data_IF_366891502911
#
_entry.id   IF_366891502911
#
_cell.length_a   1.000
_cell.length_b   1.000
_cell.length_c   1.000
_cell.angle_alpha   90.00
_cell.angle_beta   90.00
_cell.angle_gamma   90.00
#
_symmetry.space_group_name_H-M   'P 1'
#
loop_
_entity.id
_entity.type
_entity.pdbx_description
1 polymer ?
#
# COMPACT_ATOMS: atom_id res chain seq x y z
N UNK A 1 13.83 -10.09 14.92
CA UNK A 1 13.46 -9.70 13.46
C UNK A 1 13.77 -10.23 12.54
N UNK A 2 12.31 -10.78 11.75
CA UNK A 2 12.06 -11.94 11.13
C UNK A 2 11.27 -10.83 9.36
N UNK A 3 11.87 -10.88 8.24
CA UNK A 3 11.09 -10.79 7.65
C UNK A 3 10.42 -11.83 6.80
N UNK A 4 9.16 -11.70 6.02
CA UNK A 4 7.98 -12.67 6.25
C UNK A 4 7.72 -12.01 4.69
N UNK A 5 7.38 -12.52 3.35
CA UNK A 5 6.42 -12.33 2.47
C UNK A 5 4.96 -12.63 2.80
N UNK A 6 4.24 -11.91 2.27
CA UNK A 6 2.96 -11.80 2.34
C UNK A 6 1.98 -11.55 1.61
N UNK A 7 0.55 -11.81 1.38
CA UNK A 7 -0.67 -11.90 0.52
C UNK A 7 -1.34 -11.51 0.76
N UNK A 8 -2.09 -10.21 0.49
CA UNK A 8 -3.49 -9.69 0.90
C UNK A 8 -4.64 -10.61 0.11
N UNK A 9 -6.10 -10.28 0.34
CA UNK A 9 -7.36 -11.60 -0.15
C UNK A 9 -7.16 -10.75 -1.56
N UNK A 10 -6.54 -10.10 -2.32
CA UNK A 10 -7.04 -9.00 -3.78
C UNK A 10 -5.51 -9.65 -4.26
N UNK A 11 -4.62 -10.32 -3.73
CA UNK A 11 -3.65 -10.85 -4.35
C UNK A 11 -1.88 -10.07 -4.42
N UNK A 12 -2.30 -8.95 -3.87
CA UNK A 12 -1.13 -7.97 -3.92
C UNK A 12 0.14 -8.57 -3.09
N UNK A 13 1.04 -8.82 -3.22
CA UNK A 13 2.62 -8.98 -2.72
C UNK A 13 3.18 -8.14 -1.76
N UNK A 14 3.80 -8.30 -0.80
CA UNK A 14 4.80 -7.01 0.14
C UNK A 14 5.13 -8.14 1.10
N UNK A 15 6.13 -7.11 1.68
CA UNK A 15 6.66 -7.97 3.07
C UNK A 15 6.44 -7.27 3.87
N UNK A 16 7.08 -8.03 5.36
CA UNK A 16 6.42 -7.64 6.65
C UNK A 16 7.14 -7.88 7.63
N UNK A 17 8.05 -6.93 8.40
CA UNK A 17 8.65 -6.81 9.20
C UNK A 17 8.04 -7.00 10.78
N UNK A 18 8.00 -8.14 11.60
CA UNK A 18 7.79 -8.63 12.74
C UNK A 18 9.47 -9.10 13.75
N UNK A 19 8.68 -8.64 14.27
CA UNK A 19 9.70 -8.65 16.11
C UNK A 19 9.75 -10.51 15.94
N UNK A 20 8.69 -11.08 16.06
CA UNK A 20 9.45 -13.09 16.07
C UNK A 20 8.09 -12.89 15.14
N UNK A 21 7.74 -14.78 14.65
CA UNK A 21 6.77 -15.28 14.32
C UNK A 21 5.16 -15.19 15.32
N UNK A 22 5.43 -15.28 16.67
CA UNK A 22 4.02 -15.25 17.58
C UNK A 22 4.06 -13.42 17.53
N UNK A 23 4.72 -12.22 17.12
CA UNK A 23 4.19 -11.41 16.77
C UNK A 23 3.12 -11.23 15.58
N UNK A 24 4.05 -11.36 14.59
CA UNK A 24 3.15 -11.90 13.43
C UNK A 24 1.52 -12.47 13.54
N UNK A 25 1.34 -13.41 14.15
CA UNK A 25 0.50 -14.23 14.86
C UNK A 25 -0.61 -13.46 15.56
N UNK A 26 -0.07 -12.73 16.54
CA UNK A 26 -0.96 -11.93 17.38
C UNK A 26 -1.45 -10.61 16.60
N UNK A 27 -0.72 -10.23 15.52
CA UNK A 27 -1.25 -8.86 15.05
C UNK A 27 -2.17 -9.63 13.91
N UNK A 28 -2.04 -10.05 13.50
CA UNK A 28 -2.85 -10.29 12.37
C UNK A 28 -4.43 -11.02 13.11
N UNK A 29 -4.23 -11.72 14.09
CA UNK A 29 -5.44 -12.46 14.97
C UNK A 29 -6.21 -11.39 15.51
N UNK A 30 -5.25 -10.45 16.06
CA UNK A 30 -5.86 -8.79 16.23
C UNK A 30 -6.43 -8.20 15.64
N UNK A 31 -6.79 -8.37 13.53
CA UNK A 31 -6.61 -7.36 12.24
C UNK A 31 -5.93 -6.44 12.47
N UNK A 32 -4.68 -6.11 12.93
CA UNK A 32 -3.85 -4.80 12.67
C UNK A 32 -2.76 -5.03 11.48
N UNK A 33 -2.71 -5.90 11.02
CA UNK A 33 -2.38 -6.61 9.63
C UNK A 33 -3.41 -5.12 8.10
N UNK A 34 -2.70 -4.72 7.57
CA UNK A 34 -3.55 -3.82 6.24
C UNK A 34 -2.41 -3.86 5.32
N UNK A 35 -3.29 -4.26 4.15
CA UNK A 35 -2.04 -4.00 2.94
C UNK A 35 -2.04 -2.54 2.56
N UNK A 36 -0.69 -2.53 2.64
CA UNK A 36 -0.16 -1.44 2.02
C UNK A 36 -0.70 -0.55 0.30
N UNK A 37 -1.07 -1.57 -0.69
CA UNK A 37 -1.87 -1.20 -1.63
C UNK A 37 -3.22 -0.95 -2.01
N UNK A 38 -4.01 -1.63 -1.08
CA UNK A 38 -5.64 -1.87 -0.86
C UNK A 38 -6.07 -1.67 0.10
N UNK A 39 -5.43 -1.66 1.29
CA UNK A 39 -6.03 -1.38 2.53
C UNK A 39 -6.84 -2.44 3.09
N UNK A 40 -6.88 -3.73 2.54
CA UNK A 40 -7.23 -5.17 2.70
C UNK A 40 -6.88 -5.72 3.94
N UNK A 41 -7.50 -6.01 5.19
CA UNK A 41 -6.79 -6.69 6.20
C UNK A 41 -6.76 -8.49 6.49
N UNK A 42 -7.46 -8.69 5.20
CA UNK A 42 -6.74 -10.18 5.09
C UNK A 42 -5.39 -10.35 4.42
N UNK A 43 -4.64 -10.32 5.16
CA UNK A 43 -3.69 -10.61 5.33
C UNK A 43 -3.27 -12.36 5.76
N UNK A 44 -2.32 -12.85 5.08
CA UNK A 44 -1.56 -14.54 5.10
C UNK A 44 -0.16 -14.10 4.70
N UNK A 45 0.83 -15.29 5.20
CA UNK A 45 1.95 -15.30 5.00
C UNK A 45 2.32 -16.18 3.72
N UNK A 46 2.90 -16.44 3.13
CA UNK A 46 3.29 -17.26 2.13
C UNK A 46 4.41 -18.17 2.74
N UNK A 47 4.67 -19.61 2.22
CA UNK A 47 5.78 -20.75 2.75
C UNK A 47 6.92 -19.62 2.11
N UNK A 48 8.15 -19.98 2.75
CA UNK A 48 9.40 -20.16 2.38
C UNK A 48 9.57 -20.59 1.39
N UNK A 49 10.64 -20.72 0.48
CA UNK A 49 10.83 -21.88 -0.27
C UNK A 49 12.22 -22.17 0.81
N UNK A 50 12.45 -23.81 0.78
CA UNK A 50 13.62 -24.08 1.25
C UNK A 50 14.57 -24.70 0.20
N UNK A 51 15.78 -24.34 0.48
CA UNK A 51 17.04 -24.19 -0.06
C UNK A 51 16.93 -25.86 0.12
N UNK A 52 16.89 -26.36 -1.26
CA UNK A 52 17.67 -28.19 -1.61
C UNK A 52 18.82 -28.26 -2.62
N UNK A 53 19.63 -28.52 -1.26
CA UNK A 53 21.13 -28.81 -2.14
C UNK A 53 21.19 -30.01 -3.10
N UNK A 54 20.63 -30.04 -4.26
CA UNK A 54 20.28 -31.02 -5.04
C UNK A 54 21.75 -31.16 -6.08
N UNK A 55 22.90 -31.43 -5.15
CA UNK A 55 24.24 -31.58 -5.68
C UNK A 55 24.17 -32.94 -6.65
N UNK A 56 23.45 -33.63 -7.12
CA UNK A 56 23.35 -34.77 -7.43
C UNK A 56 22.48 -35.22 -8.49
N UNK A 57 21.30 -34.24 -8.56
CA UNK A 57 20.04 -34.37 -9.01
C UNK A 57 19.45 -33.66 -10.44
N UNK A 58 20.04 -34.08 -12.06
CA UNK A 58 20.43 -32.76 -13.07
C UNK A 58 18.47 -33.17 -13.27
N UNK A 59 18.10 -31.80 -13.25
CA UNK A 59 16.69 -31.44 -13.11
C UNK A 59 16.63 -30.67 -15.23
N UNK A 60 15.68 -31.36 -15.95
CA UNK A 60 15.50 -30.80 -17.27
C UNK A 60 15.65 -29.45 -17.11
N UNK A 61 16.54 -28.61 -18.00
CA UNK A 61 15.85 -27.26 -17.85
C UNK A 61 15.17 -26.79 -18.59
N UNK A 62 13.68 -26.54 -18.14
CA UNK A 62 13.00 -25.79 -18.74
C UNK A 62 13.45 -24.17 -18.17
N UNK A 63 14.16 -23.66 -19.49
CA UNK A 63 14.61 -21.79 -19.85
C UNK A 63 12.86 -21.09 -19.25
N UNK A 64 12.81 -20.43 -18.07
CA UNK A 64 11.83 -18.96 -18.71
C UNK A 64 12.98 -18.37 -18.30
N UNK A 65 12.69 -17.69 -19.76
CA UNK A 65 13.17 -15.97 -19.64
C UNK A 65 13.53 -15.09 -18.93
N UNK A 66 14.27 -13.94 -18.75
CA UNK A 66 14.37 -13.39 -17.87
C UNK A 66 13.54 -12.18 -18.51
N UNK A 67 12.14 -12.28 -18.07
CA UNK A 67 11.35 -10.79 -18.20
C UNK A 67 11.88 -9.45 -18.26
N UNK A 68 12.35 -9.09 -19.37
CA UNK A 68 13.15 -7.35 -19.09
C UNK A 68 12.27 -6.08 -18.68
N UNK A 69 12.32 -5.85 -17.18
CA UNK A 69 12.16 -4.88 -16.96
C UNK A 69 12.47 -3.65 -18.02
N UNK A 70 11.75 -2.83 -18.64
CA UNK A 70 11.35 -1.59 -19.34
C UNK A 70 10.89 -0.74 -18.42
N UNK A 71 11.22 0.47 -17.70
CA UNK A 71 10.74 1.30 -17.25
C UNK A 71 9.89 2.55 -18.26
N UNK A 72 8.71 2.14 -17.92
CA UNK A 72 7.73 3.03 -18.90
C UNK A 72 7.34 4.16 -18.00
N UNK A 73 7.39 5.23 -18.67
CA UNK A 73 7.52 6.59 -17.52
C UNK A 73 5.95 6.80 -16.90
N UNK A 74 5.63 7.69 -16.03
CA UNK A 74 4.33 7.46 -15.21
C UNK A 74 3.41 8.28 -16.34
N UNK A 75 2.50 7.64 -16.77
CA UNK A 75 1.48 8.15 -17.43
C UNK A 75 -0.39 8.18 -16.49
N UNK A 76 -0.23 9.68 -15.95
CA UNK A 76 -1.60 9.77 -14.78
C UNK A 76 -2.52 9.54 -15.95
N UNK A 77 -2.71 8.19 -16.15
CA UNK A 77 -4.18 7.14 -16.89
C UNK A 77 -5.35 8.01 -15.92
N UNK A 78 -5.87 8.98 -16.58
CA UNK A 78 -7.42 9.35 -15.93
C UNK A 78 -8.32 7.82 -15.99
N UNK A 79 -8.47 7.62 -14.38
CA UNK A 79 -9.60 6.57 -14.03
C UNK A 79 -11.10 6.87 -15.04
N UNK A 80 -11.19 6.41 -15.76
CA UNK A 80 -12.47 6.34 -16.50
C UNK A 80 -12.61 4.71 -16.67
N UNK A 81 -13.22 4.30 -16.05
CA UNK A 81 -14.14 2.99 -15.96
C UNK A 81 -14.38 2.13 -14.26
N UNK A 82 -15.61 2.61 -13.72
CA UNK A 82 -15.89 1.20 -12.74
C UNK A 82 -15.77 2.26 -11.19
N UNK A 83 -17.54 2.10 -11.07
CA UNK A 83 -17.73 2.40 -10.10
C UNK A 83 -18.46 3.36 -8.97
N UNK A 84 -19.52 3.59 -8.45
CA UNK A 84 -20.32 4.88 -7.34
C UNK A 84 -18.53 5.63 -6.89
N UNK A 85 -17.63 4.56 -6.23
CA UNK A 85 -16.64 4.74 -5.24
C UNK A 85 -15.44 6.15 -6.13
N UNK A 86 -15.25 5.66 -7.25
CA UNK A 86 -14.33 6.75 -8.19
C UNK A 86 -14.65 8.07 -8.36
N UNK A 87 -16.08 8.07 -8.78
CA UNK A 87 -16.77 9.00 -8.49
C UNK A 87 -16.88 9.52 -7.22
N UNK A 88 -17.59 9.26 -6.09
CA UNK A 88 -17.16 9.87 -4.64
C UNK A 88 -15.80 10.48 -4.56
N UNK A 89 -15.11 9.74 -4.73
CA UNK A 89 -13.62 10.45 -4.76
C UNK A 89 -12.70 11.52 -5.54
N UNK A 90 -13.37 12.00 -6.49
CA UNK A 90 -13.75 12.96 -7.68
C UNK A 90 -14.07 13.78 -6.29
N UNK A 91 -15.39 13.72 -6.45
CA UNK A 91 -16.66 14.83 -5.78
C UNK A 91 -15.96 15.11 -4.45
N UNK A 92 -15.39 14.06 -3.23
CA UNK A 92 -14.35 14.31 -2.39
C UNK A 92 -13.55 15.19 -2.64
N UNK A 93 -12.42 15.00 -3.39
CA UNK A 93 -11.01 15.80 -3.57
C UNK A 93 -11.49 16.77 -4.11
N UNK A 94 -13.26 17.68 -4.96
CA UNK A 94 -13.34 18.83 -5.63
C UNK A 94 -14.10 19.48 -4.44
N UNK A 95 -14.71 18.92 -3.31
CA UNK A 95 -15.33 19.88 -2.38
C UNK A 95 -14.15 20.05 -1.19
N UNK A 96 -12.81 19.47 -1.29
CA UNK A 96 -11.40 19.29 -0.15
C UNK A 96 -10.94 20.83 -1.04
N UNK A 97 -10.72 20.88 -2.33
CA UNK A 97 -10.15 21.94 -3.24
C UNK A 97 -11.07 23.19 -3.23
N UNK A 98 -12.72 23.22 -3.44
CA UNK A 98 -13.18 24.18 -3.33
C UNK A 98 -13.34 24.72 -1.74
N UNK A 99 -13.63 23.75 -0.16
CA UNK A 99 -13.88 24.31 0.90
C UNK A 99 -12.20 24.57 1.78
N UNK A 100 -11.20 24.62 1.55
CA UNK A 100 -9.78 24.54 1.66
C UNK A 100 -9.03 25.67 1.34
N UNK A 101 -8.39 26.74 2.16
CA UNK A 101 -7.27 27.24 0.98
C UNK A 101 -5.95 27.58 1.84
N UNK A 102 -4.66 27.34 0.77
CA UNK A 102 -3.57 27.10 1.41
C UNK A 102 -2.99 28.67 1.89
N UNK A 103 -3.16 28.79 3.12
CA UNK A 103 -2.75 29.90 4.08
C UNK A 103 -0.93 30.43 3.58
N UNK A 104 0.01 29.45 3.59
CA UNK A 104 1.09 29.90 3.29
C UNK A 104 2.03 30.17 4.55
N UNK A 105 2.72 30.74 4.25
CA UNK A 105 3.54 31.61 4.99
C UNK A 105 2.74 32.68 6.83
N UNK A 106 1.19 32.80 6.31
CA UNK A 106 0.52 33.97 6.73
C UNK A 106 -0.25 32.48 7.62
N UNK A 107 0.00 31.22 7.66
CA UNK A 107 -0.72 29.99 8.65
C UNK A 107 -0.86 30.76 10.42
N UNK A 108 0.42 31.50 11.04
CA UNK A 108 0.08 31.86 12.52
C UNK A 108 -0.03 33.49 12.35
N UNK A 109 -0.92 33.80 11.18
CA UNK A 109 -1.85 34.59 11.21
C UNK A 109 -3.31 34.44 11.58
N UNK A 110 -3.40 33.95 10.32
CA UNK A 110 -4.78 33.06 10.32
C UNK A 110 -4.84 32.52 11.52
N UNK A 111 -3.91 31.69 12.21
CA UNK A 111 -4.56 30.42 13.20
C UNK A 111 -5.14 31.70 14.20
N UNK A 112 -4.71 32.80 14.69
CA UNK A 112 -4.45 33.75 15.92
C UNK A 112 -6.32 34.36 15.45
N UNK A 113 -6.24 34.19 14.11
CA UNK A 113 -7.95 35.18 13.57
C UNK A 113 -8.95 33.90 14.01
N UNK A 114 -8.90 32.92 13.61
CA UNK A 114 -9.45 31.56 14.12
C UNK A 114 -9.56 31.69 15.51
N UNK A 115 -8.29 31.44 16.30
CA UNK A 115 -8.61 31.50 17.77
C UNK A 115 -9.58 32.80 18.57
N UNK A 116 -9.43 33.80 17.74
CA UNK A 116 -10.22 35.27 18.24
C UNK A 116 -11.25 35.17 17.32
N UNK A 117 -11.75 34.12 16.79
CA UNK A 117 -13.28 34.32 16.05
C UNK A 117 -13.71 35.58 15.09
N UNK A 118 -12.30 36.17 14.34
CA UNK A 118 -12.11 36.81 13.33
C UNK A 118 -12.32 36.34 11.68
N UNK A 119 -11.73 34.65 11.63
CA UNK A 119 -12.49 33.65 10.21
C UNK A 119 -12.67 32.31 11.07
N UNK A 120 -13.02 31.70 9.96
CA UNK A 120 -13.77 30.18 9.97
C UNK A 120 -13.00 29.53 9.70
#
# INVERSE_FOLDING_TARGET
MKVLDLRCGSGHLFEGWFGSEDDYASQRDRGLLDCPVCGNAEVLRLPSAPRLNLSGARAPATASEPAQASPAPAQVTALASGGTAAQRFVEAVTELLNNTQDVGSRFAEEARRIHYGESE
#
